data_IF_047309197548
#
_entry.id   IF_047309197548
#
_cell.length_a   1.000
_cell.length_b   1.000
_cell.length_c   1.000
_cell.angle_alpha   90.00
_cell.angle_beta   90.00
_cell.angle_gamma   90.00
#
_symmetry.space_group_name_H-M   'P 1'
#
loop_
_entity.id
_entity.type
_entity.pdbx_description
1 polymer ?
#
# COMPACT_ATOMS: atom_id res chain seq x y z
N UNK A 1 -22.85 -10.14 0.01
CA UNK A 1 -22.95 -8.82 0.33
C UNK A 1 -22.61 -7.95 -0.84
N UNK A 2 -21.20 -8.01 -0.86
CA UNK A 2 -20.49 -7.06 -2.25
C UNK A 2 -21.29 -7.37 -3.88
N UNK A 3 -21.33 -8.73 -3.95
CA UNK A 3 -21.86 -9.60 -4.91
C UNK A 3 -23.13 -9.71 -5.01
N UNK A 4 -24.19 -8.92 -4.32
CA UNK A 4 -25.52 -9.08 -4.43
C UNK A 4 -25.70 -7.53 -4.48
N UNK A 5 -25.00 -6.26 -3.79
CA UNK A 5 -24.98 -5.14 -4.33
C UNK A 5 -24.44 -4.51 -6.04
N UNK A 6 -23.63 -4.94 -6.42
CA UNK A 6 -23.32 -5.04 -7.55
C UNK A 6 -24.26 -5.56 -9.07
N UNK A 7 -24.91 -6.81 -8.33
CA UNK A 7 -26.21 -7.39 -9.06
C UNK A 7 -27.18 -6.66 -9.04
N UNK A 8 -28.01 -6.45 -7.81
CA UNK A 8 -28.84 -5.32 -7.88
C UNK A 8 -29.13 -4.39 -8.58
N UNK A 9 -27.93 -3.39 -8.62
CA UNK A 9 -27.41 -2.27 -9.12
C UNK A 9 -27.43 -2.22 -10.56
N UNK A 10 -26.77 -3.31 -11.17
CA UNK A 10 -27.03 -3.62 -12.73
C UNK A 10 -28.61 -4.11 -13.15
N UNK A 11 -29.05 -4.43 -12.26
CA UNK A 11 -30.74 -5.14 -12.83
C UNK A 11 -31.22 -3.72 -12.43
N UNK A 12 -31.44 -3.11 -11.92
CA UNK A 12 -31.97 -1.79 -11.79
C UNK A 12 -31.92 -0.87 -12.98
N UNK A 13 -30.77 -0.77 -13.45
CA UNK A 13 -30.19 -0.52 -14.47
C UNK A 13 -30.53 -0.90 -16.38
N UNK A 14 -31.80 -2.63 -16.06
CA UNK A 14 -32.00 -3.08 -16.78
C UNK A 14 -30.47 -3.62 -17.84
N UNK A 15 -29.91 -3.47 -17.17
CA UNK A 15 -28.47 -4.42 -18.16
C UNK A 15 -27.76 -5.67 -17.62
N UNK A 16 -28.54 -6.17 -16.28
CA UNK A 16 -28.56 -7.64 -15.64
C UNK A 16 -28.94 -8.66 -17.34
N UNK A 17 -28.08 -9.49 -17.62
CA UNK A 17 -27.73 -10.86 -17.98
C UNK A 17 -27.45 -11.99 -17.45
N UNK A 18 -28.14 -13.11 -18.05
CA UNK A 18 -28.04 -14.23 -16.98
C UNK A 18 -26.66 -14.58 -17.03
N UNK A 19 -26.02 -14.23 -17.70
CA UNK A 19 -24.20 -14.95 -18.25
C UNK A 19 -23.40 -13.87 -17.18
N UNK A 20 -23.28 -12.98 -17.20
CA UNK A 20 -23.20 -11.41 -16.43
C UNK A 20 -23.69 -12.03 -14.89
N UNK A 21 -24.88 -12.57 -14.24
CA UNK A 21 -24.75 -12.39 -13.23
C UNK A 21 -24.10 -14.00 -12.60
N UNK A 22 -24.22 -15.18 -13.43
CA UNK A 22 -22.92 -15.94 -13.23
C UNK A 22 -21.63 -15.70 -13.16
N UNK A 23 -20.73 -14.68 -14.05
CA UNK A 23 -19.93 -14.07 -14.17
C UNK A 23 -19.29 -13.69 -12.62
N UNK A 24 -20.35 -13.07 -12.17
CA UNK A 24 -20.42 -12.19 -10.81
C UNK A 24 -20.68 -13.17 -9.77
N UNK A 25 -21.11 -13.84 -9.79
CA UNK A 25 -21.19 -15.11 -8.34
C UNK A 25 -20.17 -16.19 -8.81
N UNK A 26 -19.16 -16.36 -9.85
CA UNK A 26 -17.98 -16.91 -9.84
C UNK A 26 -16.87 -16.11 -9.91
N UNK A 27 -16.74 -15.14 -9.49
CA UNK A 27 -15.92 -13.96 -9.28
C UNK A 27 -15.23 -14.77 -7.96
N UNK A 28 -13.89 -15.25 -8.19
CA UNK A 28 -13.67 -15.21 -6.51
C UNK A 28 -13.09 -14.39 -5.60
N UNK A 29 -12.46 -12.65 -5.99
CA UNK A 29 -12.46 -11.79 -5.48
C UNK A 29 -12.95 -10.27 -5.78
N UNK A 30 -12.62 -9.68 -4.96
CA UNK A 30 -13.43 -7.78 -4.71
C UNK A 30 -12.85 -7.10 -6.15
N UNK A 31 -11.84 -7.61 -6.63
CA UNK A 31 -11.57 -7.26 -7.90
C UNK A 31 -11.85 -7.47 -9.03
N UNK A 32 -12.32 -8.54 -9.28
CA UNK A 32 -12.84 -8.92 -10.59
C UNK A 32 -14.18 -8.91 -10.23
N UNK A 33 -14.98 -8.68 -9.30
CA UNK A 33 -16.11 -8.21 -8.97
C UNK A 33 -16.67 -6.89 -9.57
N UNK A 34 -15.38 -5.80 -9.18
CA UNK A 34 -15.47 -4.49 -9.36
C UNK A 34 -15.34 -4.07 -11.22
N UNK A 35 -14.32 -5.30 -11.10
CA UNK A 35 -14.27 -5.28 -12.83
C UNK A 35 -15.24 -5.42 -13.57
N UNK A 36 -15.99 -6.73 -13.71
CA UNK A 36 -17.51 -6.42 -13.94
C UNK A 36 -18.78 -5.60 -14.08
N UNK A 37 -18.30 -5.02 -13.03
CA UNK A 37 -19.21 -4.13 -12.50
C UNK A 37 -18.67 -2.57 -13.21
N UNK A 38 -17.62 -2.74 -13.63
CA UNK A 38 -16.78 -1.12 -14.15
C UNK A 38 -17.92 -0.43 -15.19
N UNK A 39 -18.23 -1.23 -16.15
CA UNK A 39 -18.81 -0.92 -17.27
C UNK A 39 -20.30 -0.21 -16.81
N UNK A 40 -20.78 -0.49 -15.75
CA UNK A 40 -22.01 -0.33 -15.11
C UNK A 40 -22.17 0.81 -14.00
N UNK A 41 -20.80 1.07 -13.51
CA UNK A 41 -21.09 2.03 -12.44
C UNK A 41 -20.98 3.14 -12.59
N UNK A 42 -21.85 4.09 -11.65
CA UNK A 42 -21.85 5.09 -12.14
C UNK A 42 -21.05 6.27 -12.17
N UNK A 43 -20.59 6.70 -13.92
CA UNK A 43 -19.36 7.72 -13.49
C UNK A 43 -19.49 8.81 -13.36
N UNK A 44 -19.03 10.05 -12.78
CA UNK A 44 -18.34 11.26 -13.01
C UNK A 44 -18.62 11.50 -14.34
N UNK A 45 -18.66 12.68 -14.78
CA UNK A 45 -18.81 13.07 -16.36
C UNK A 45 -16.99 12.93 -17.06
N UNK A 46 -16.81 12.08 -17.48
CA UNK A 46 -15.96 11.74 -18.06
C UNK A 46 -15.61 12.08 -19.92
N UNK A 47 -14.43 12.07 -20.06
CA UNK A 47 -14.36 12.71 -21.81
C UNK A 47 -15.43 11.80 -22.72
N UNK A 48 -15.87 10.53 -22.39
CA UNK A 48 -15.78 9.58 -23.44
C UNK A 48 -17.64 9.61 -23.01
N UNK A 49 -17.76 10.17 -21.72
CA UNK A 49 -19.15 10.56 -21.28
C UNK A 49 -20.18 11.98 -21.68
N UNK A 50 -19.01 12.97 -22.54
CA UNK A 50 -19.07 14.38 -22.78
C UNK A 50 -19.27 13.77 -24.06
N UNK A 51 -18.23 13.00 -24.64
CA UNK A 51 -18.48 12.59 -26.26
C UNK A 51 -19.91 12.04 -26.74
N UNK A 52 -20.00 11.22 -26.23
CA UNK A 52 -21.49 10.50 -26.13
C UNK A 52 -22.51 11.38 -26.19
N UNK A 53 -22.72 12.50 -25.18
CA UNK A 53 -24.22 13.60 -24.92
C UNK A 53 -23.59 14.65 -26.41
N UNK A 54 -22.67 14.52 -27.00
CA UNK A 54 -22.29 15.12 -28.01
C UNK A 54 -22.38 14.27 -28.88
N UNK A 55 -23.00 13.29 -29.43
CA UNK A 55 -23.29 12.22 -30.26
C UNK A 55 -21.88 11.65 -31.11
N UNK A 56 -21.10 11.42 -30.35
CA UNK A 56 -20.11 10.84 -31.35
C UNK A 56 -20.22 9.21 -31.14
N UNK A 57 -20.64 8.68 -30.81
CA UNK A 57 -21.21 7.16 -30.76
C UNK A 57 -21.09 6.63 -31.91
N UNK A 58 -21.90 6.93 -32.82
CA UNK A 58 -21.41 6.13 -34.17
C UNK A 58 -20.25 6.46 -34.83
N UNK A 59 -19.83 7.53 -34.71
CA UNK A 59 -18.55 7.90 -35.08
C UNK A 59 -17.08 6.24 -34.36
N UNK A 60 -17.68 6.83 -32.89
CA UNK A 60 -16.80 5.52 -32.31
C UNK A 60 -16.64 4.40 -33.02
N UNK A 61 -18.12 3.67 -33.01
CA UNK A 61 -18.82 2.40 -33.92
C UNK A 61 -18.19 2.10 -34.91
N UNK A 62 -18.18 3.38 -35.97
CA UNK A 62 -17.43 3.52 -37.41
C UNK A 62 -16.29 2.94 -37.07
N UNK A 63 -15.19 3.47 -36.44
CA UNK A 63 -13.88 3.10 -36.54
C UNK A 63 -13.61 1.79 -35.75
N UNK A 64 -14.62 1.30 -34.76
CA UNK A 64 -14.11 -0.07 -34.32
C UNK A 64 -14.63 -1.23 -35.26
N UNK A 65 -15.50 -0.85 -36.40
CA UNK A 65 -16.02 -1.71 -37.83
C UNK A 65 -14.65 -1.61 -38.54
N UNK A 66 -14.13 -0.53 -38.61
CA UNK A 66 -12.93 -1.26 -39.53
C UNK A 66 -12.96 -1.05 -40.88
N UNK A 67 -13.70 -1.05 -41.69
CA UNK A 67 -14.55 -1.06 -42.82
C UNK A 67 -14.45 0.58 -43.67
N UNK A 68 -13.58 1.76 -43.33
CA UNK A 68 -14.24 2.51 -44.01
C UNK A 68 -13.03 2.23 -45.26
N UNK A 69 -13.35 3.40 -46.16
CA UNK A 69 -12.87 3.33 -47.85
C UNK A 69 -12.12 4.68 -48.19
N UNK A 70 -12.65 5.35 -46.89
CA UNK A 70 -12.01 6.99 -47.18
C UNK A 70 -11.70 7.26 -45.97
N UNK A 71 -10.60 8.21 -45.85
CA UNK A 71 -10.16 9.05 -44.92
C UNK A 71 -11.08 9.33 -43.55
N UNK A 72 -10.90 8.69 -42.27
CA UNK A 72 -11.43 8.71 -41.33
C UNK A 72 -12.02 10.30 -40.42
N UNK A 73 -11.23 11.11 -40.91
CA UNK A 73 -11.39 12.89 -40.80
C UNK A 73 -12.80 13.05 -41.77
N UNK A 74 -12.76 12.70 -43.11
CA UNK A 74 -14.03 12.94 -43.98
C UNK A 74 -14.74 12.29 -43.25
N UNK A 75 -15.31 11.20 -42.92
CA UNK A 75 -16.35 10.59 -41.95
C UNK A 75 -16.59 11.72 -40.39
N UNK A 76 -15.51 12.06 -39.99
CA UNK A 76 -15.95 12.33 -39.10
C UNK A 76 -16.62 14.19 -38.86
N UNK A 77 -16.08 14.86 -40.64
CA UNK A 77 -16.45 16.34 -40.69
C UNK A 77 -18.08 16.39 -40.44
N UNK A 78 -18.96 15.04 -40.88
CA UNK A 78 -20.32 14.84 -41.03
C UNK A 78 -20.94 15.03 -39.40
N UNK A 79 -20.05 14.78 -38.40
CA UNK A 79 -20.45 14.80 -37.25
C UNK A 79 -20.09 16.72 -36.26
N UNK A 80 -19.80 17.26 -37.33
CA UNK A 80 -19.40 18.75 -36.79
C UNK A 80 -20.87 19.59 -36.32
N UNK A 81 -20.79 20.11 -35.06
CA UNK A 81 -22.27 20.47 -34.96
C UNK A 81 -21.47 21.84 -33.85
N UNK A 82 -21.87 22.85 -34.22
CA UNK A 82 -21.62 24.24 -33.20
C UNK A 82 -22.60 24.10 -31.71
N UNK A 83 -24.25 23.59 -32.22
CA UNK A 83 -25.19 23.20 -30.80
C UNK A 83 -24.47 22.38 -30.06
N UNK A 84 -23.83 21.22 -30.21
CA UNK A 84 -23.22 20.25 -29.61
C UNK A 84 -21.73 20.16 -29.59
N UNK A 85 -21.47 21.50 -29.55
CA UNK A 85 -20.19 21.77 -29.15
C UNK A 85 -19.21 21.14 -29.71
N UNK A 86 -19.10 20.45 -31.23
CA UNK A 86 -18.30 19.77 -31.80
C UNK A 86 -17.96 20.83 -33.12
N UNK A 87 -16.67 21.40 -32.66
CA UNK A 87 -16.45 22.55 -33.53
C UNK A 87 -15.61 22.31 -34.58
N UNK A 88 -14.84 21.22 -34.59
CA UNK A 88 -13.86 20.73 -36.17
C UNK A 88 -14.25 18.95 -35.96
N UNK A 89 -13.80 18.36 -37.00
CA UNK A 89 -13.33 16.99 -37.49
C UNK A 89 -12.67 15.96 -36.92
N UNK A 90 -11.82 17.10 -36.17
CA UNK A 90 -10.31 16.48 -35.67
C UNK A 90 -11.17 16.14 -34.01
N UNK A 91 -11.80 17.40 -33.31
CA UNK A 91 -12.77 17.32 -31.74
C UNK A 91 -13.50 16.23 -32.20
N UNK A 92 -13.90 15.90 -33.04
CA UNK A 92 -15.22 14.61 -33.43
C UNK A 92 -14.42 13.11 -33.03
N UNK A 93 -13.41 12.92 -33.86
CA UNK A 93 -12.79 11.69 -34.42
C UNK A 93 -12.36 11.91 -32.70
N UNK A 94 -11.14 13.21 -31.76
CA UNK A 94 -10.82 13.11 -30.78
C UNK A 94 -11.74 12.22 -29.82
N UNK A 95 -13.32 12.82 -29.92
CA UNK A 95 -14.50 12.13 -28.58
C UNK A 95 -14.65 10.93 -29.20
N UNK A 96 -14.81 9.91 -30.62
CA UNK A 96 -15.08 9.10 -30.76
C UNK A 96 -13.38 8.42 -29.68
N UNK A 97 -12.51 8.03 -30.43
CA UNK A 97 -11.30 8.04 -29.68
C UNK A 97 -11.81 8.00 -27.85
N UNK A 98 -11.75 8.91 -27.49
CA UNK A 98 -11.82 8.97 -26.14
C UNK A 98 -12.96 7.89 -25.40
N UNK A 99 -14.26 7.45 -26.70
CA UNK A 99 -15.38 6.42 -26.58
C UNK A 99 -14.29 5.50 -26.70
N UNK A 100 -13.70 4.47 -27.67
CA UNK A 100 -12.95 4.13 -27.30
C UNK A 100 -11.99 3.25 -26.53
N UNK A 101 -11.33 4.42 -25.78
CA UNK A 101 -10.25 4.21 -25.26
C UNK A 101 -10.82 3.75 -23.67
N UNK A 102 -11.98 4.59 -23.39
CA UNK A 102 -12.78 4.30 -21.81
C UNK A 102 -13.83 2.75 -21.83
N UNK A 103 -14.10 2.16 -23.26
CA UNK A 103 -14.72 1.06 -23.99
C UNK A 103 -13.75 -0.14 -23.50
N UNK A 104 -12.53 0.08 -24.00
CA UNK A 104 -10.87 -0.96 -23.89
C UNK A 104 -10.74 -1.08 -22.31
N UNK A 105 -10.53 0.19 -21.62
CA UNK A 105 -9.99 0.31 -20.16
C UNK A 105 -11.61 -0.51 -19.41
N UNK A 106 -12.86 -0.57 -20.04
CA UNK A 106 -13.59 -1.47 -19.13
C UNK A 106 -14.00 -2.90 -19.29
N UNK A 107 -13.39 -3.14 -20.23
CA UNK A 107 -13.05 -4.53 -20.81
C UNK A 107 -12.67 -5.34 -18.94
N UNK A 108 -13.50 -6.42 -18.39
CA UNK A 108 -12.72 -7.31 -17.51
C UNK A 108 -11.55 -8.23 -17.77
N UNK A 109 -11.67 -8.59 -18.68
CA UNK A 109 -10.74 -9.71 -19.43
C UNK A 109 -9.20 -9.07 -19.79
N UNK A 110 -9.31 -7.58 -20.19
CA UNK A 110 -8.37 -7.41 -20.54
C UNK A 110 -7.42 -6.47 -19.40
N UNK A 111 -8.65 -6.03 -18.19
CA UNK A 111 -8.15 -5.56 -16.99
C UNK A 111 -7.21 -6.61 -15.98
N UNK A 112 -7.94 -8.13 -16.52
CA UNK A 112 -7.22 -9.45 -15.76
C UNK A 112 -6.05 -9.77 -16.06
N UNK A 113 -6.36 -9.65 -17.43
CA UNK A 113 -4.68 -10.08 -17.90
C UNK A 113 -3.80 -9.18 -17.65
N UNK A 114 -3.85 -8.01 -17.97
CA UNK A 114 -2.79 -6.63 -17.75
C UNK A 114 -2.66 -7.02 -15.66
N UNK A 115 -3.10 -6.59 -15.66
CA UNK A 115 -3.20 -7.01 -13.72
C UNK A 115 -1.99 -8.29 -13.47
N UNK A 116 -2.25 -9.65 -14.19
CA UNK A 116 -1.79 -10.78 -13.87
C UNK A 116 -0.11 -10.53 -14.89
N UNK A 117 0.13 -10.01 -15.84
CA UNK A 117 0.64 -9.76 -16.65
C UNK A 117 1.68 -9.01 -15.40
N UNK A 118 1.32 -7.80 -15.17
CA UNK A 118 1.93 -6.84 -14.30
C UNK A 118 2.49 -7.66 -12.86
N UNK A 119 1.78 -8.84 -12.48
CA UNK A 119 1.96 -8.92 -11.39
C UNK A 119 3.56 -10.35 -11.46
N UNK A 120 3.53 -10.85 -12.62
CA UNK A 120 4.48 -11.85 -12.70
C UNK A 120 5.87 -11.46 -13.38
N UNK A 121 5.77 -9.65 -14.12
CA UNK A 121 6.99 -9.37 -15.28
C UNK A 121 6.62 -8.17 -14.53
N UNK A 122 6.07 -7.95 -13.75
CA UNK A 122 6.61 -5.71 -13.38
C UNK A 122 7.55 -6.01 -12.45
N UNK A 123 8.33 -4.49 -12.05
CA UNK A 123 8.79 -4.31 -11.37
C UNK A 123 8.87 -3.08 -10.47
N UNK A 124 8.92 -3.49 -9.53
CA UNK A 124 9.10 -2.01 -8.26
C UNK A 124 10.45 -1.39 -8.20
N UNK A 125 9.95 -0.07 -8.73
CA UNK A 125 11.53 0.49 -8.92
C UNK A 125 11.45 1.92 -7.53
N UNK A 126 12.45 2.22 -6.93
CA UNK A 126 12.00 3.22 -6.15
C UNK A 126 13.73 4.12 -6.37
N UNK A 127 13.07 5.55 -6.09
CA UNK A 127 14.48 6.70 -5.83
C UNK A 127 14.53 7.85 -5.18
N UNK A 128 15.12 8.12 -4.66
CA UNK A 128 15.14 9.17 -3.87
C UNK A 128 15.22 10.66 -4.64
N UNK A 129 14.68 11.39 -3.70
CA UNK A 129 14.04 12.62 -4.40
C UNK A 129 15.37 13.47 -4.07
N UNK A 130 16.12 13.28 -3.05
CA UNK A 130 16.95 13.82 -2.66
C UNK A 130 17.98 12.81 -2.65
N UNK A 131 19.39 12.57 -2.87
CA UNK A 131 20.11 11.92 -2.90
C UNK A 131 21.57 11.94 -1.51
N UNK A 132 21.68 13.48 -2.08
CA UNK A 132 22.39 14.09 -1.03
C UNK A 132 21.75 13.84 0.97
N UNK A 133 20.74 13.69 1.15
CA UNK A 133 19.79 13.48 2.54
C UNK A 133 20.04 12.24 3.04
N UNK A 134 21.04 11.82 3.68
CA UNK A 134 21.12 10.77 5.28
C UNK A 134 19.94 10.33 5.33
N UNK A 135 19.09 9.21 5.53
CA UNK A 135 18.21 8.62 5.91
C UNK A 135 18.26 7.07 6.02
N UNK A 136 17.29 6.95 6.89
CA UNK A 136 17.23 5.37 7.09
C UNK A 136 16.67 4.54 5.72
N UNK A 137 16.09 5.35 4.85
CA UNK A 137 15.93 4.51 3.25
C UNK A 137 17.11 4.92 2.84
N UNK A 138 18.31 4.59 2.33
CA UNK A 138 19.21 5.11 1.71
C UNK A 138 19.71 3.69 0.37
N UNK A 139 19.21 2.45 1.71
CA UNK A 139 19.29 1.28 0.82
C UNK A 139 17.90 0.94 -0.35
N UNK A 140 17.14 2.14 -0.82
CA UNK A 140 15.71 2.20 -1.50
C UNK A 140 16.50 3.50 -2.25
N UNK A 141 17.45 4.04 -2.48
CA UNK A 141 17.90 5.21 -3.30
C UNK A 141 17.94 4.92 -4.92
N UNK A 142 18.25 3.40 -5.15
CA UNK A 142 18.58 3.15 -6.58
C UNK A 142 17.98 1.57 -6.30
N UNK A 143 16.59 1.15 -6.10
CA UNK A 143 16.02 0.06 -5.81
C UNK A 143 15.34 -0.39 -7.05
N UNK A 144 15.55 -1.44 -7.46
CA UNK A 144 14.99 -2.27 -8.77
C UNK A 144 14.48 -4.08 -7.81
N UNK A 145 13.38 -4.34 -7.71
CA UNK A 145 13.09 -5.92 -7.47
C UNK A 145 11.97 -6.16 -8.61
N UNK A 146 11.67 -7.80 -8.93
CA UNK A 146 10.54 -7.96 -9.41
C UNK A 146 9.54 -7.78 -8.95
N UNK A 147 8.43 -7.61 -9.01
CA UNK A 147 6.91 -7.83 -8.16
C UNK A 147 6.96 -9.12 -7.36
N UNK A 148 7.25 -10.36 -7.99
CA UNK A 148 6.73 -11.32 -7.72
C UNK A 148 7.77 -12.13 -6.43
N UNK A 149 8.65 -11.32 -6.23
CA UNK A 149 9.51 -11.67 -5.69
C UNK A 149 10.35 -10.77 -4.23
N UNK A 150 9.12 -9.82 -4.10
CA UNK A 150 9.27 -8.65 -3.48
C UNK A 150 8.65 -8.93 -2.05
N UNK A 151 9.47 -8.92 -1.02
CA UNK A 151 9.48 -9.85 0.54
C UNK A 151 8.64 -7.92 1.07
N UNK A 152 7.43 -8.44 1.96
CA UNK A 152 6.65 -7.96 2.61
C UNK A 152 7.20 -6.39 3.42
N UNK A 153 8.28 -6.73 4.22
CA UNK A 153 9.15 -5.63 4.77
C UNK A 153 9.60 -4.77 3.63
N UNK A 154 10.29 -4.85 2.43
CA UNK A 154 10.65 -4.19 1.71
C UNK A 154 8.95 -3.04 1.38
N UNK A 155 8.11 -3.30 0.88
CA UNK A 155 7.00 -3.15 0.61
C UNK A 155 6.38 -2.00 1.70
N UNK A 156 6.61 -2.75 2.77
CA UNK A 156 6.46 -1.49 4.33
C UNK A 156 7.18 -0.51 4.32
N UNK A 157 8.80 -0.94 3.82
CA UNK A 157 9.72 0.26 4.10
C UNK A 157 9.50 1.19 3.00
N UNK A 158 9.14 0.74 1.68
CA UNK A 158 8.62 1.72 0.27
C UNK A 158 8.16 2.81 0.50
N UNK A 159 6.80 2.10 1.04
CA UNK A 159 5.13 2.70 1.44
C UNK A 159 5.51 4.00 2.24
N UNK A 160 6.88 3.54 3.46
CA UNK A 160 7.20 4.53 4.38
C UNK A 160 7.83 5.18 3.84
N UNK A 161 8.63 5.24 3.20
CA UNK A 161 9.86 6.15 2.74
C UNK A 161 9.01 7.27 1.63
N UNK A 162 8.48 6.65 0.86
CA UNK A 162 7.34 7.39 0.20
C UNK A 162 6.28 8.71 0.65
N UNK A 163 5.50 7.52 2.16
CA UNK A 163 4.63 8.92 2.92
C UNK A 163 5.56 9.70 2.99
N UNK A 164 6.70 9.46 3.62
CA UNK A 164 7.76 10.63 4.47
C UNK A 164 8.52 11.52 3.69
N UNK A 165 7.95 11.22 2.14
CA UNK A 165 8.59 12.23 1.21
C UNK A 165 10.22 12.41 0.44
N UNK A 166 10.69 10.55 1.06
CA UNK A 166 11.80 10.64 0.46
C UNK A 166 12.15 10.09 -0.60
N UNK A 167 11.13 8.99 -1.06
CA UNK A 167 11.36 8.20 -1.62
C UNK A 167 10.08 8.38 -2.88
N UNK A 168 10.44 8.07 -4.26
CA UNK A 168 9.79 8.06 -5.21
C UNK A 168 9.35 6.95 -5.65
N UNK A 169 8.76 6.20 -5.19
CA UNK A 169 8.11 4.62 -5.77
C UNK A 169 7.48 4.10 -7.12
N UNK A 170 7.24 3.58 -7.54
CA UNK A 170 6.93 3.27 -9.34
C UNK A 170 6.91 2.09 -9.80
N UNK A 171 5.64 1.31 -10.07
CA UNK A 171 5.80 0.05 -10.63
C UNK A 171 5.83 0.21 -12.60
N UNK A 172 7.07 -0.55 -12.95
CA UNK A 172 7.27 -0.93 -14.00
C UNK A 172 6.35 -1.85 -14.49
N UNK A 173 5.52 -1.53 -15.61
CA UNK A 173 4.60 -2.90 -16.65
C UNK A 173 5.42 -3.27 -17.50
N UNK A 174 5.15 -4.38 -17.84
CA UNK A 174 5.70 -5.06 -19.06
C UNK A 174 4.96 -4.05 -20.65
N UNK A 175 5.45 -3.21 -20.70
CA UNK A 175 4.43 -2.59 -21.27
C UNK A 175 4.34 -2.65 -22.86
N UNK A 176 4.99 -3.13 -23.59
CA UNK A 176 4.99 -3.48 -25.11
C UNK A 176 4.54 -4.65 -25.25
N UNK A 177 4.56 -5.64 -24.45
CA UNK A 177 3.37 -7.17 -24.03
C UNK A 177 1.86 -6.49 -24.05
N UNK A 178 1.86 -5.26 -23.16
CA UNK A 178 0.59 -5.31 -22.74
C UNK A 178 -0.12 -4.59 -24.05
N UNK A 179 0.30 -3.45 -24.70
CA UNK A 179 -0.14 -2.85 -25.57
C UNK A 179 -0.38 -3.63 -27.03
N UNK A 180 0.65 -4.53 -27.49
CA UNK A 180 0.54 -5.26 -28.45
C UNK A 180 -0.51 -6.58 -28.08
N UNK A 181 -1.13 -6.70 -26.55
CA UNK A 181 -2.08 -7.66 -26.38
C UNK A 181 -3.41 -6.84 -26.68
N UNK A 182 -3.58 -5.65 -25.98
CA UNK A 182 -4.64 -4.61 -26.43
C UNK A 182 -4.99 -4.16 -27.67
N UNK A 183 -3.36 -3.95 -28.77
CA UNK A 183 -4.05 -3.95 -30.01
C UNK A 183 -4.23 -4.90 -30.34
N UNK A 184 -3.88 -6.56 -30.35
CA UNK A 184 -4.39 -7.37 -31.01
C UNK A 184 -5.93 -7.87 -31.00
N UNK A 185 -6.73 -7.50 -29.82
CA UNK A 185 -7.58 -7.82 -29.28
C UNK A 185 -9.01 -6.67 -29.99
N UNK A 186 -8.17 -5.83 -30.48
CA UNK A 186 -8.86 -4.22 -30.90
C UNK A 186 -8.76 -4.04 -32.31
N UNK A 187 -7.73 -4.94 -33.20
CA UNK A 187 -7.55 -4.48 -34.25
C UNK A 187 -7.81 -5.78 -34.81
N UNK A 188 -9.12 -6.10 -35.68
CA UNK A 188 -9.58 -7.23 -36.53
C UNK A 188 -9.05 -6.84 -37.48
N UNK A 189 -8.68 -5.72 -38.22
CA UNK A 189 -8.53 -5.43 -39.66
C UNK A 189 -7.09 -4.49 -39.93
N UNK A 190 -6.19 -4.67 -40.80
CA UNK A 190 -5.48 -3.91 -41.23
C UNK A 190 -6.21 -2.93 -42.11
N UNK A 191 -6.69 -1.23 -41.73
CA UNK A 191 -7.10 -0.60 -42.22
C UNK A 191 -6.66 0.77 -42.10
N UNK A 192 -6.35 1.40 -43.49
CA UNK A 192 -5.16 2.93 -43.34
C UNK A 192 -5.68 3.54 -42.33
N UNK A 193 -6.95 4.12 -42.74
CA UNK A 193 -8.01 4.99 -42.35
C UNK A 193 -8.74 5.21 -40.84
N UNK A 194 -8.50 3.87 -40.24
CA UNK A 194 -8.81 3.56 -39.04
C UNK A 194 -8.06 2.96 -37.94
N UNK A 195 -7.10 2.32 -38.69
CA UNK A 195 -6.20 1.57 -37.51
C UNK A 195 -5.01 2.59 -36.74
N UNK A 196 -4.52 4.03 -37.41
CA UNK A 196 -3.43 4.91 -36.33
C UNK A 196 -4.43 5.43 -35.35
N UNK A 197 -5.97 5.43 -35.59
CA UNK A 197 -6.98 6.43 -34.33
C UNK A 197 -6.94 5.00 -33.53
N UNK A 198 -6.84 3.84 -33.70
CA UNK A 198 -7.72 2.75 -32.68
C UNK A 198 -6.02 2.73 -32.06
N UNK A 199 -5.15 2.33 -32.42
CA UNK A 199 -4.03 2.65 -31.71
C UNK A 199 -3.16 3.96 -31.01
N UNK A 200 -3.77 4.78 -31.31
CA UNK A 200 -3.90 5.75 -30.15
C UNK A 200 -5.24 6.06 -29.56
N UNK A 201 -5.86 4.84 -29.85
CA UNK A 201 -7.08 4.81 -28.28
C UNK A 201 -6.29 3.99 -27.26
N UNK A 202 -6.23 3.03 -28.51
CA UNK A 202 -5.55 2.05 -27.32
C UNK A 202 -4.32 1.88 -26.50
N UNK A 203 -3.47 3.18 -26.35
CA UNK A 203 -2.32 3.65 -26.24
C UNK A 203 -2.96 4.27 -25.23
N UNK A 204 -3.47 5.54 -25.63
CA UNK A 204 -4.46 6.62 -24.62
C UNK A 204 -5.29 5.73 -23.19
N UNK A 205 -6.06 4.49 -23.60
CA UNK A 205 -6.64 4.10 -22.53
C UNK A 205 -5.89 3.12 -21.75
N UNK A 206 -4.58 2.91 -22.03
CA UNK A 206 -3.96 2.03 -21.25
C UNK A 206 -3.32 3.09 -20.35
N UNK A 207 -2.60 4.39 -21.29
CA UNK A 207 -1.41 5.19 -20.17
C UNK A 207 -2.61 5.97 -19.05
N UNK A 208 -3.65 6.25 -19.67
CA UNK A 208 -4.42 7.17 -18.76
C UNK A 208 -4.96 6.49 -17.71
N UNK A 209 -5.88 5.52 -18.77
CA UNK A 209 -7.20 4.91 -17.37
C UNK A 209 -6.70 3.28 -17.32
N UNK A 210 -5.50 2.54 -17.68
CA UNK A 210 -5.68 1.37 -17.56
C UNK A 210 -4.21 1.25 -16.25
N UNK A 211 -3.15 1.58 -16.83
CA UNK A 211 -2.02 1.48 -16.27
C UNK A 211 -2.44 1.95 -14.42
N UNK A 212 -2.47 3.45 -14.08
CA UNK A 212 -2.63 4.31 -12.86
C UNK A 212 -3.41 3.26 -12.24
N UNK A 213 -4.74 2.60 -12.67
CA UNK A 213 -5.87 1.78 -11.51
C UNK A 213 -5.09 0.42 -11.20
N UNK A 214 -4.29 -0.36 -12.11
CA UNK A 214 -3.86 -1.27 -12.22
C UNK A 214 -2.90 -1.23 -11.32
N UNK A 215 -1.89 -0.58 -11.53
CA UNK A 215 -0.59 -0.21 -10.79
C UNK A 215 -0.95 0.32 -8.86
N UNK A 216 -2.11 1.17 -8.81
CA UNK A 216 -2.53 1.35 -7.75
C UNK A 216 -3.21 0.47 -6.83
N UNK A 217 -4.06 -0.74 -7.53
CA UNK A 217 -4.75 -1.97 -7.13
C UNK A 217 -3.45 -2.98 -7.04
N UNK A 218 -2.40 -2.93 -7.62
CA UNK A 218 -1.50 -4.31 -6.98
C UNK A 218 0.14 -3.75 -6.09
N UNK A 219 -0.32 -2.29 -6.11
CA UNK A 219 0.12 -1.97 -4.59
C UNK A 219 -0.52 -1.92 -3.62
N UNK A 220 -1.80 -1.66 -3.58
CA UNK A 220 -2.73 -2.26 -2.47
C UNK A 220 -2.49 -3.59 -2.05
N UNK A 221 -3.09 -4.63 -2.89
CA UNK A 221 -2.70 -5.76 -2.22
C UNK A 221 -1.40 -6.09 -2.13
N UNK A 222 -0.29 -5.60 -2.79
CA UNK A 222 0.89 -6.12 -2.53
C UNK A 222 0.87 -5.38 -0.69
N UNK A 223 0.47 -3.96 -0.52
CA UNK A 223 0.39 -3.39 1.20
C UNK A 223 0.10 -4.30 2.01
N UNK A 224 -1.40 -4.86 1.96
CA UNK A 224 -2.53 -5.51 2.71
C UNK A 224 -1.74 -6.83 3.09
N UNK A 225 -1.35 -7.80 1.90
CA UNK A 225 -0.34 -8.91 1.90
C UNK A 225 0.63 -8.83 2.98
N UNK A 226 1.94 -7.43 3.01
CA UNK A 226 2.87 -7.11 3.94
C UNK A 226 2.53 -6.89 4.93
N UNK A 227 1.22 -6.25 5.29
CA UNK A 227 0.98 -5.75 6.54
C UNK A 227 0.04 -6.98 7.37
N UNK A 228 -0.63 -7.77 6.88
CA UNK A 228 -0.77 -9.05 7.78
C UNK A 228 0.17 -10.06 7.72
N UNK A 229 1.31 -10.21 7.14
CA UNK A 229 2.60 -11.01 7.30
C UNK A 229 3.01 -9.97 8.44
N UNK A 230 3.37 -8.78 8.55
CA UNK A 230 3.85 -8.40 9.69
C UNK A 230 3.13 -8.54 10.70
N UNK A 231 1.97 -8.08 10.76
CA UNK A 231 1.08 -8.49 12.31
C UNK A 231 1.18 -10.16 12.51
N UNK A 232 1.02 -10.68 11.87
CA UNK A 232 1.59 -12.53 12.24
C UNK A 232 2.86 -12.61 12.68
N UNK A 233 3.99 -12.17 12.28
CA UNK A 233 4.85 -12.06 13.10
C UNK A 233 5.30 -11.13 14.81
N UNK A 234 4.75 -10.45 14.17
CA UNK A 234 4.81 -9.20 15.93
C UNK A 234 3.73 -10.04 16.61
N UNK A 235 2.60 -10.73 16.25
CA UNK A 235 1.70 -11.39 17.37
C UNK A 235 2.35 -12.96 18.17
N UNK A 236 3.34 -13.35 16.61
CA UNK A 236 4.02 -14.70 17.27
C UNK A 236 4.92 -14.29 18.65
N UNK A 237 5.62 -13.19 17.92
CA UNK A 237 6.88 -12.75 19.03
C UNK A 237 6.31 -12.17 20.37
N UNK A 238 5.13 -11.31 20.22
CA UNK A 238 4.26 -11.05 21.60
C UNK A 238 3.93 -12.29 22.24
N UNK A 239 3.13 -13.32 21.86
CA UNK A 239 2.87 -14.76 22.29
C UNK A 239 4.34 -15.33 22.81
N UNK A 240 5.42 -15.37 22.15
CA UNK A 240 6.91 -15.31 22.48
C UNK A 240 6.95 -15.12 24.49
N UNK A 241 7.37 -13.61 24.17
CA UNK A 241 7.26 -12.98 25.23
C UNK A 241 6.51 -13.20 26.18
N UNK A 242 4.75 -13.05 26.03
CA UNK A 242 3.84 -13.37 26.94
C UNK A 242 4.06 -14.96 28.06
N UNK A 243 3.94 -15.64 27.09
CA UNK A 243 4.61 -17.33 27.65
C UNK A 243 5.69 -17.76 27.74
N UNK A 244 6.51 -16.64 28.09
CA UNK A 244 8.02 -16.79 29.07
C UNK A 244 7.31 -17.60 30.28
N UNK A 245 7.98 -18.64 30.70
CA UNK A 245 7.99 -19.34 31.87
C UNK A 245 8.85 -18.08 33.14
N UNK A 246 8.35 -18.04 34.35
CA UNK A 246 8.35 -17.18 35.55
C UNK A 246 9.37 -17.12 35.71
N UNK A 247 10.60 -16.89 36.46
CA UNK A 247 11.60 -16.41 37.49
C UNK A 247 11.19 -16.77 38.86
N UNK A 248 11.56 -18.25 39.18
CA UNK A 248 10.90 -18.55 40.40
C UNK A 248 11.90 -18.38 41.55
N UNK A 249 11.48 -18.21 42.81
CA UNK A 249 12.34 -18.51 44.02
C UNK A 249 13.24 -17.07 44.02
N UNK A 250 13.30 -15.91 43.33
CA UNK A 250 13.71 -14.52 43.21
C UNK A 250 13.30 -13.50 44.29
N UNK A 251 13.76 -12.64 45.32
CA UNK A 251 12.95 -11.60 45.22
C UNK A 251 13.82 -10.60 44.16
N UNK A 252 12.56 -9.72 43.91
CA UNK A 252 12.47 -8.85 42.36
C UNK A 252 12.55 -7.61 42.96
N UNK A 253 13.64 -6.61 42.34
CA UNK A 253 13.30 -5.49 41.97
C UNK A 253 12.83 -4.72 40.90
N UNK A 254 11.88 -4.77 40.66
CA UNK A 254 11.30 -4.18 39.43
C UNK A 254 11.11 -2.86 39.51
N UNK A 255 11.58 -2.39 38.32
CA UNK A 255 11.83 -1.11 37.98
C UNK A 255 11.47 -0.10 37.04
N UNK A 256 10.42 0.89 36.95
CA UNK A 256 9.60 1.72 36.20
C UNK A 256 10.45 2.70 35.89
N UNK A 257 11.12 2.78 34.50
CA UNK A 257 12.03 3.82 34.88
C UNK A 257 11.29 5.53 34.02
N UNK A 258 11.42 6.76 34.48
CA UNK A 258 11.23 7.58 33.92
C UNK A 258 11.99 8.73 34.24
N UNK A 259 12.19 10.17 33.44
CA UNK A 259 12.53 10.96 33.10
C UNK A 259 12.46 12.13 34.42
N UNK A 260 11.16 12.81 34.11
CA UNK A 260 10.81 13.59 35.00
C UNK A 260 10.34 13.45 36.25
N UNK A 261 9.12 11.99 36.02
CA UNK A 261 8.26 11.71 37.29
C UNK A 261 9.25 10.96 38.35
N UNK A 262 10.43 10.31 37.99
CA UNK A 262 11.26 9.89 38.55
C UNK A 262 10.80 8.45 38.30
N UNK A 263 11.69 7.24 38.90
CA UNK A 263 11.91 5.87 38.41
C UNK A 263 11.06 5.14 39.48
N UNK A 264 10.11 4.56 39.30
CA UNK A 264 9.30 4.08 40.45
C UNK A 264 10.28 3.05 40.85
N UNK A 265 10.26 2.20 42.07
CA UNK A 265 10.50 0.70 42.34
C UNK A 265 9.94 -0.06 43.20
N UNK A 266 9.71 -1.04 43.05
CA UNK A 266 8.87 -1.81 44.22
C UNK A 266 9.64 -3.21 44.24
N UNK A 267 10.02 -3.55 45.51
CA UNK A 267 10.55 -4.85 45.84
C UNK A 267 9.48 -6.24 46.10
N UNK A 268 9.66 -6.86 45.52
CA UNK A 268 8.53 -8.14 45.60
C UNK A 268 9.16 -9.51 45.84
N UNK A 269 9.10 -10.17 46.81
CA UNK A 269 9.01 -11.45 46.93
C UNK A 269 8.94 -12.48 45.80
N UNK A 270 9.75 -13.80 46.54
CA UNK A 270 9.29 -15.09 45.81
C UNK A 270 7.58 -15.49 45.69
N UNK A 271 7.06 -15.30 46.34
CA UNK A 271 5.12 -15.17 46.13
C UNK A 271 4.66 -14.16 45.35
N UNK A 272 5.55 -12.96 44.80
CA UNK A 272 4.60 -11.96 44.51
C UNK A 272 3.94 -10.70 45.12
N UNK A 273 4.44 -10.69 46.40
CA UNK A 273 4.22 -10.36 47.35
C UNK A 273 5.20 -8.72 47.72
N UNK A 274 4.58 -7.44 47.40
CA UNK A 274 5.24 -6.41 47.50
C UNK A 274 5.76 -5.89 48.65
N UNK A 275 6.95 -5.86 49.04
CA UNK A 275 7.77 -5.77 50.38
C UNK A 275 8.05 -4.16 50.40
N UNK A 276 8.24 -3.31 49.68
CA UNK A 276 8.64 -2.18 49.56
C UNK A 276 8.55 -1.33 48.52
N UNK A 277 8.46 -0.16 48.28
CA UNK A 277 7.73 0.76 46.98
C UNK A 277 8.66 2.28 47.69
N UNK A 278 9.46 2.60 46.31
CA UNK A 278 10.34 3.99 46.44
C UNK A 278 10.21 4.62 45.05
N UNK A 279 10.17 6.08 45.13
CA UNK A 279 10.88 6.56 43.81
C UNK A 279 12.17 6.92 43.95
N UNK A 280 12.72 7.24 43.08
CA UNK A 280 14.31 7.23 42.95
C UNK A 280 14.55 8.66 41.42
N UNK A 281 15.46 9.48 41.56
CA UNK A 281 15.82 10.22 40.46
C UNK A 281 17.11 10.65 39.96
N UNK A 282 17.31 9.36 39.10
CA UNK A 282 18.75 9.36 38.76
C UNK A 282 18.80 9.34 37.68
N UNK A 283 17.98 9.95 36.81
CA UNK A 283 17.89 10.66 35.34
C UNK A 283 17.73 12.11 35.36
N UNK A 284 18.17 12.61 33.85
CA UNK A 284 17.71 13.82 33.74
C UNK A 284 16.27 13.99 34.49
N UNK A 285 15.52 15.12 34.75
CA UNK A 285 16.44 16.46 34.64
C UNK A 285 16.99 16.92 36.17
N UNK A 286 16.54 15.87 37.00
CA UNK A 286 16.90 15.73 38.98
C UNK A 286 19.11 15.14 38.61
N UNK A 287 18.68 14.19 37.98
CA UNK A 287 20.28 13.61 37.98
C UNK A 287 20.96 12.55 40.00
N UNK A 288 20.15 12.84 40.35
CA UNK A 288 20.34 12.67 41.96
C UNK A 288 20.96 10.98 42.02
N UNK A 289 22.06 11.01 41.36
CA UNK A 289 22.21 9.61 40.89
C UNK A 289 23.15 8.80 42.48
N UNK A 290 23.74 9.77 42.73
CA UNK A 290 24.29 9.60 44.64
C UNK A 290 22.91 8.80 44.93
N UNK A 291 22.27 9.57 45.81
CA UNK A 291 21.03 9.56 46.79
C UNK A 291 20.41 8.31 46.03
N UNK A 292 20.23 8.40 45.05
CA UNK A 292 19.88 6.64 43.91
C UNK A 292 20.62 5.27 44.15
N UNK A 293 21.98 5.74 44.46
CA UNK A 293 22.75 4.30 44.65
C UNK A 293 22.27 4.20 45.98
N UNK A 294 22.83 5.12 46.47
CA UNK A 294 22.79 4.51 48.51
C UNK A 294 20.99 3.89 48.38
N UNK A 295 20.31 4.62 47.94
CA UNK A 295 18.66 3.73 48.36
C UNK A 295 18.40 2.25 47.44
N UNK A 296 19.33 1.92 46.45
CA UNK A 296 19.99 0.87 45.93
C UNK A 296 20.28 -0.07 46.74
N UNK A 297 21.53 0.60 47.50
CA UNK A 297 22.30 -0.62 47.84
C UNK A 297 21.59 -0.96 49.25
N UNK A 298 21.12 0.11 49.96
CA UNK A 298 19.89 -0.15 51.44
C UNK A 298 18.81 -1.69 50.77
N UNK A 299 18.35 -0.95 49.72
CA UNK A 299 17.34 -1.95 49.39
C UNK A 299 18.03 -3.67 49.14
N UNK A 300 18.81 -3.27 48.56
CA UNK A 300 19.44 -4.91 47.97
C UNK A 300 19.88 -5.46 49.21
N UNK A 301 20.84 -4.65 50.24
CA UNK A 301 21.24 -5.33 51.11
C UNK A 301 19.78 -6.18 52.15
N UNK A 302 18.75 -5.20 52.28
CA UNK A 302 17.48 -5.65 53.53
C UNK A 302 16.39 -6.46 52.92
N UNK A 303 16.76 -6.25 51.49
CA UNK A 303 15.49 -7.29 51.05
C UNK A 303 15.85 -8.89 50.49
N UNK A 304 17.68 -9.03 50.15
CA UNK A 304 18.70 -9.53 49.96
C UNK A 304 17.88 -9.63 48.07
N UNK A 305 17.83 -8.58 47.50
CA UNK A 305 17.47 -8.78 45.98
C UNK A 305 18.32 -9.22 45.23
N UNK A 306 17.93 -10.23 44.36
CA UNK A 306 18.51 -11.50 43.69
C UNK A 306 18.33 -10.60 42.45
N UNK A 307 17.49 -10.34 41.73
CA UNK A 307 16.84 -10.16 40.37
C UNK A 307 16.86 -8.51 40.32
N UNK A 308 16.84 -7.52 39.48
CA UNK A 308 16.70 -6.10 38.77
C UNK A 308 16.09 -6.73 37.70
N UNK A 309 14.35 -6.48 37.39
CA UNK A 309 13.93 -6.54 36.45
C UNK A 309 13.55 -4.46 35.30
N UNK A 310 14.34 -4.26 34.62
CA UNK A 310 14.13 -2.82 34.17
C UNK A 310 12.69 -2.94 33.20
N UNK A 311 12.20 -1.86 33.08
CA UNK A 311 10.82 -1.27 32.12
C UNK A 311 11.48 -1.02 31.15
N UNK A 312 10.83 -1.80 29.93
CA UNK A 312 12.21 -0.77 28.64
C UNK A 312 10.91 -0.20 28.14
N UNK A 313 10.96 1.06 28.46
CA UNK A 313 10.50 2.47 28.26
C UNK A 313 11.18 3.34 28.32
N UNK A 314 10.86 4.79 28.70
CA UNK A 314 11.31 6.03 28.49
C UNK A 314 12.44 6.00 29.70
N UNK A 315 13.51 6.69 29.15
CA UNK A 315 14.37 6.57 30.56
C UNK A 315 15.20 5.01 30.50
N UNK A 316 15.09 3.91 29.99
CA UNK A 316 15.53 2.44 30.07
C UNK A 316 17.46 2.55 30.08
N UNK A 317 17.72 2.92 29.15
CA UNK A 317 19.10 2.89 28.63
C UNK A 317 19.95 3.77 30.19
N UNK A 318 19.36 4.88 30.76
CA UNK A 318 20.10 5.34 31.12
C UNK A 318 19.75 4.78 33.02
N UNK A 319 19.03 3.88 33.34
CA UNK A 319 18.37 3.51 34.16
C UNK A 319 19.10 2.54 34.03
N UNK A 320 19.59 1.79 32.85
CA UNK A 320 20.69 0.29 32.82
C UNK A 320 21.77 0.52 33.33
N UNK A 321 22.20 1.78 32.77
CA UNK A 321 23.91 2.29 33.31
C UNK A 321 24.03 2.87 34.49
N UNK A 322 23.04 3.44 34.80
CA UNK A 322 23.12 3.44 36.75
C UNK A 322 23.49 2.04 37.66
N UNK A 323 22.54 1.17 36.83
CA UNK A 323 22.33 -0.26 37.54
C UNK A 323 23.69 -1.03 37.25
N UNK A 324 24.17 -0.70 35.87
CA UNK A 324 25.58 -1.92 35.89
C UNK A 324 26.85 -0.93 36.38
N UNK A 325 26.40 0.78 36.96
CA UNK A 325 27.70 1.02 37.39
C UNK A 325 27.45 0.80 38.90
N UNK A 326 26.66 0.60 39.34
CA UNK A 326 26.01 -0.12 40.91
C UNK A 326 26.47 -1.38 40.82
N UNK A 327 26.69 -2.34 40.43
CA UNK A 327 27.14 -3.50 40.40
C UNK A 327 28.71 -3.51 40.13
N UNK A 328 29.28 -2.77 38.96
CA UNK A 328 30.87 -2.49 38.97
C UNK A 328 31.34 -2.07 40.09
N UNK A 329 30.88 -1.20 41.00
CA UNK A 329 31.74 -0.95 42.23
C UNK A 329 31.12 -1.51 43.15
N UNK A 330 30.28 -2.57 43.12
CA UNK A 330 30.43 -3.24 44.45
C UNK A 330 30.94 -4.58 44.61
N UNK A 331 31.76 -5.49 43.39
CA UNK A 331 32.51 -6.15 43.16
C UNK A 331 34.19 -5.19 43.14
N UNK A 332 34.71 -3.90 43.20
CA UNK A 332 35.67 -3.54 43.07
C UNK A 332 36.29 -3.38 44.55
N UNK A 333 35.11 -3.45 45.75
CA UNK A 333 35.14 -3.09 47.33
C UNK A 333 34.74 -4.44 48.06
N UNK A 334 35.11 -5.86 47.57
CA UNK A 334 35.72 -6.88 47.75
C UNK A 334 36.42 -7.31 47.27
N UNK A 335 37.57 -7.05 46.63
CA UNK A 335 38.97 -7.22 46.34
C UNK A 335 39.57 -6.12 47.49
#
# INVERSE_FOLDING_TARGET
EKKEQVISSIEEQGKLTDALKQQILAAETLVAVDDLYRPYRPKRRTRATIAKERGLEPLANVLLLQQLDHPALEEAAGYISEEKGVATAEDALQGAMDIVAEAIADEADYRSYIREKTMKKGTLTSGAKDKETESVYEMYYDFEEPVAKLAGHRILALNRGEKEKVLTVKLEAPEDEIIRYLEKKTLHRDNPYTTPYLKAAVADSYERLIAPAIEREIRNALTESAQEGAIRVFGKNLEQLLMQPPIRGQVVLGWDPAFRTGCKLAVVDATGKVLDTVVIFPTAPQNKVAEAKAVLKKLIAKYHITLISVGNGTASRESEQVIVCLLYTSDAADE
#
